data_IF_171359579862
#
_entry.id   IF_171359579862
#
_cell.length_a   1.000
_cell.length_b   1.000
_cell.length_c   1.000
_cell.angle_alpha   90.00
_cell.angle_beta   90.00
_cell.angle_gamma   90.00
#
_symmetry.space_group_name_H-M   'P 1'
#
loop_
_entity.id
_entity.type
_entity.pdbx_description
1 polymer ?
#
# COMPACT_ATOMS: atom_id res chain seq x y z
N UNK A 1 20.65 -65.92 29.57
CA UNK A 1 19.77 -65.82 30.49
C UNK A 1 19.35 -64.42 31.05
N UNK A 2 18.14 -64.12 31.78
CA UNK A 2 18.01 -62.92 32.35
C UNK A 2 17.55 -61.27 31.56
N UNK A 3 16.45 -60.98 31.45
CA UNK A 3 15.43 -60.66 32.15
C UNK A 3 15.85 -58.49 32.06
N UNK A 4 15.00 -58.07 31.88
CA UNK A 4 13.45 -57.58 31.56
C UNK A 4 13.33 -56.37 30.81
N UNK A 5 12.25 -56.06 30.42
CA UNK A 5 11.53 -55.09 29.81
C UNK A 5 10.60 -54.43 31.30
N UNK A 6 11.35 -53.32 31.13
CA UNK A 6 9.83 -52.32 32.07
C UNK A 6 9.43 -51.50 31.46
N UNK A 7 7.96 -52.01 31.24
CA UNK A 7 7.11 -50.83 31.25
C UNK A 7 7.27 -50.16 32.62
N UNK A 8 6.63 -48.44 32.88
CA UNK A 8 6.62 -47.77 33.71
C UNK A 8 7.40 -46.06 33.76
N UNK A 9 7.00 -45.18 32.73
CA UNK A 9 5.97 -44.55 33.65
C UNK A 9 5.41 -43.17 32.80
N UNK A 10 4.16 -43.26 32.45
CA UNK A 10 4.00 -41.83 31.60
C UNK A 10 4.11 -41.36 32.89
N UNK A 11 4.78 -39.74 32.33
CA UNK A 11 4.97 -38.54 32.80
C UNK A 11 4.54 -37.50 31.88
N UNK A 12 4.17 -36.26 31.65
CA UNK A 12 3.06 -35.76 31.20
C UNK A 12 3.91 -34.79 30.32
N UNK A 13 4.31 -34.73 28.35
CA UNK A 13 5.06 -33.96 27.90
C UNK A 13 3.60 -33.14 27.37
N UNK A 14 2.46 -32.77 27.84
CA UNK A 14 1.87 -31.50 27.37
C UNK A 14 2.38 -30.45 27.71
N UNK A 15 2.48 -29.80 27.16
CA UNK A 15 2.76 -28.22 27.19
C UNK A 15 4.20 -27.95 27.03
N UNK A 16 4.69 -28.01 25.37
CA UNK A 16 5.59 -26.39 25.60
C UNK A 16 5.97 -26.06 23.90
N UNK A 17 4.70 -26.23 23.35
CA UNK A 17 4.52 -25.85 22.27
C UNK A 17 3.08 -24.51 22.11
N UNK A 18 3.33 -23.29 23.02
CA UNK A 18 2.53 -22.24 22.97
C UNK A 18 3.11 -21.08 22.87
N UNK A 19 4.58 -21.63 22.76
CA UNK A 19 5.41 -19.63 22.79
C UNK A 19 5.93 -19.11 21.44
N UNK A 20 5.70 -20.15 20.68
CA UNK A 20 6.07 -18.73 19.21
C UNK A 20 5.45 -18.14 18.41
N UNK A 21 4.92 -17.03 19.14
CA UNK A 21 4.19 -15.72 18.86
C UNK A 21 4.93 -15.04 18.56
N UNK A 22 5.79 -15.09 17.04
CA UNK A 22 6.75 -14.10 16.82
C UNK A 22 5.90 -12.86 16.33
N UNK A 23 6.67 -11.93 16.75
CA UNK A 23 5.38 -10.32 16.83
C UNK A 23 6.44 -10.01 15.80
N UNK A 24 5.80 -10.08 14.51
CA UNK A 24 6.50 -9.08 13.45
C UNK A 24 5.89 -7.54 13.11
N UNK A 25 6.94 -6.83 14.08
CA UNK A 25 6.80 -5.35 14.45
C UNK A 25 7.48 -4.74 13.15
N UNK A 26 7.01 -4.64 11.65
CA UNK A 26 7.16 -4.26 10.92
C UNK A 26 7.51 -3.17 10.74
N UNK A 27 7.92 -2.19 11.73
CA UNK A 27 7.67 -0.76 11.91
C UNK A 27 8.98 -0.44 11.32
N UNK A 28 8.98 -0.83 10.18
CA UNK A 28 10.04 0.24 9.05
C UNK A 28 9.20 1.12 8.60
N UNK A 29 9.30 2.65 9.40
CA UNK A 29 9.01 3.80 9.68
C UNK A 29 8.83 4.52 8.04
N UNK A 30 8.55 3.89 7.32
CA UNK A 30 7.59 4.17 5.57
C UNK A 30 6.28 4.88 6.45
N UNK A 31 6.07 6.22 6.75
CA UNK A 31 4.37 6.29 6.81
C UNK A 31 3.78 6.39 5.81
N UNK A 32 2.71 5.53 5.07
CA UNK A 32 2.42 5.44 4.27
C UNK A 32 0.74 6.86 4.53
N UNK A 33 0.63 7.33 3.37
CA UNK A 33 -0.51 8.51 4.20
C UNK A 33 -1.16 8.13 3.18
N UNK A 34 -2.19 8.57 3.57
CA UNK A 34 -3.55 7.70 2.38
C UNK A 34 -4.01 9.45 2.63
N UNK A 35 -5.28 9.61 1.26
CA UNK A 35 -5.33 10.53 0.87
C UNK A 35 -6.87 10.24 0.08
N UNK A 36 -7.86 10.96 0.53
CA UNK A 36 -9.11 11.31 -0.28
C UNK A 36 -9.40 12.67 -0.84
N UNK A 37 -9.58 12.23 -2.13
CA UNK A 37 -9.55 13.04 -3.35
C UNK A 37 -10.49 13.06 -4.06
N UNK A 38 -11.69 14.20 -4.15
CA UNK A 38 -13.06 14.04 -4.88
C UNK A 38 -13.52 15.57 -5.68
N UNK A 39 -13.25 15.25 -7.04
CA UNK A 39 -14.22 16.14 -7.88
C UNK A 39 -14.81 16.18 -8.14
N UNK A 40 -16.06 17.17 -7.87
CA UNK A 40 -17.22 17.60 -8.17
C UNK A 40 -17.34 18.30 -9.44
N UNK A 41 -18.23 17.81 -10.31
CA UNK A 41 -18.61 18.39 -11.99
C UNK A 41 -19.38 19.29 -11.86
N UNK A 42 -19.36 20.60 -11.99
CA UNK A 42 -20.13 22.07 -11.34
C UNK A 42 -20.79 22.44 -13.09
N UNK A 43 -19.96 21.61 -13.84
CA UNK A 43 -20.77 21.74 -15.21
C UNK A 43 -22.28 21.21 -15.47
N UNK A 44 -23.49 21.84 -16.46
CA UNK A 44 -24.49 21.32 -17.41
C UNK A 44 -23.85 20.77 -18.38
N UNK A 45 -24.34 19.16 -18.34
CA UNK A 45 -23.67 18.56 -20.03
C UNK A 45 -22.87 17.94 -20.19
N UNK A 46 -21.23 19.14 -19.28
CA UNK A 46 -20.09 18.34 -20.00
C UNK A 46 -19.26 17.49 -19.38
N UNK A 47 -18.88 16.71 -19.98
CA UNK A 47 -17.98 15.64 -19.11
C UNK A 47 -16.87 16.10 -18.94
N UNK A 48 -15.98 15.54 -17.94
CA UNK A 48 -14.54 16.17 -17.38
C UNK A 48 -13.58 14.72 -18.87
N UNK A 49 -12.41 15.49 -19.15
CA UNK A 49 -11.43 14.58 -19.00
C UNK A 49 -11.18 13.63 -18.07
N UNK A 50 -10.49 12.66 -18.17
CA UNK A 50 -9.91 11.91 -16.87
C UNK A 50 -9.21 12.87 -15.54
N UNK A 51 -9.84 12.79 -14.76
CA UNK A 51 -8.62 13.30 -13.75
C UNK A 51 -7.16 12.78 -13.50
N UNK A 52 -6.26 13.75 -13.45
CA UNK A 52 -4.74 12.67 -13.06
C UNK A 52 -4.21 13.69 -11.68
N UNK A 53 -3.62 13.06 -10.49
CA UNK A 53 -3.57 13.31 -9.44
C UNK A 53 -2.18 12.48 -9.10
N UNK A 54 -1.14 13.53 -8.80
CA UNK A 54 0.39 13.43 -8.54
C UNK A 54 0.83 13.44 -7.45
N UNK A 55 1.29 12.83 -6.25
CA UNK A 55 1.89 13.08 -5.45
C UNK A 55 3.80 13.46 -5.39
N UNK A 56 3.88 14.97 -5.45
CA UNK A 56 4.96 15.41 -5.74
C UNK A 56 5.94 16.04 -4.06
N UNK A 57 7.40 16.33 -4.46
CA UNK A 57 8.02 17.45 -3.83
C UNK A 57 7.98 18.49 -4.14
N UNK A 58 8.73 19.60 -3.75
CA UNK A 58 8.67 20.98 -4.13
C UNK A 58 10.01 20.92 -5.29
N UNK A 59 9.31 21.95 -6.18
CA UNK A 59 9.95 22.33 -7.51
C UNK A 59 9.37 21.36 -8.81
N UNK A 60 7.87 20.08 -8.74
CA UNK A 60 7.36 19.73 -9.01
C UNK A 60 6.72 20.70 -9.87
N UNK A 61 6.26 20.96 -11.35
CA UNK A 61 5.27 22.34 -11.78
C UNK A 61 4.29 21.07 -12.60
N UNK A 62 3.68 20.77 -12.36
CA UNK A 62 2.28 19.96 -13.22
C UNK A 62 2.00 20.46 -14.71
N UNK A 63 2.03 22.27 -14.44
CA UNK A 63 1.99 22.98 -15.70
C UNK A 63 2.23 24.73 -15.39
N UNK A 64 2.70 25.16 -16.28
CA UNK A 64 3.15 26.87 -15.76
C UNK A 64 2.42 27.41 -16.64
N UNK A 65 1.91 28.97 -16.08
CA UNK A 65 1.05 29.69 -17.10
C UNK A 65 2.51 30.43 -18.16
N UNK A 66 1.89 30.60 -19.48
CA UNK A 66 2.89 31.23 -20.42
C UNK A 66 3.94 30.19 -20.95
N UNK A 67 3.97 28.79 -20.62
CA UNK A 67 4.85 27.52 -20.56
C UNK A 67 4.47 26.95 -21.54
N UNK A 68 5.01 26.57 -22.77
CA UNK A 68 4.38 25.15 -22.94
C UNK A 68 4.15 24.33 -22.43
N UNK A 69 3.02 23.26 -22.84
CA UNK A 69 2.68 22.13 -22.81
C UNK A 69 3.96 20.84 -22.40
N UNK A 70 3.80 19.62 -21.40
CA UNK A 70 4.70 18.93 -21.55
C UNK A 70 3.91 18.06 -22.59
N UNK A 71 4.56 17.02 -23.06
CA UNK A 71 3.65 16.20 -23.81
C UNK A 71 2.83 14.78 -23.15
N UNK A 72 2.90 14.99 -21.54
CA UNK A 72 2.09 14.43 -20.79
C UNK A 72 0.62 15.30 -20.87
N UNK A 73 0.92 16.31 -20.38
CA UNK A 73 -0.12 17.47 -20.26
C UNK A 73 -0.80 17.82 -21.71
N UNK A 74 -0.54 17.50 -22.85
CA UNK A 74 -0.64 17.35 -24.19
C UNK A 74 -2.31 16.13 -24.54
N UNK A 75 -1.63 15.11 -24.24
CA UNK A 75 -2.26 13.99 -24.15
C UNK A 75 -3.25 14.16 -23.15
N UNK A 76 -3.17 14.39 -21.74
CA UNK A 76 -4.16 14.91 -20.73
C UNK A 76 -5.54 15.42 -21.56
N UNK A 77 -4.87 16.77 -21.94
CA UNK A 77 -5.85 17.80 -22.40
C UNK A 77 -6.49 17.55 -23.21
N UNK A 78 -5.78 17.01 -24.55
CA UNK A 78 -6.58 16.63 -25.71
C UNK A 78 -7.37 15.36 -26.06
N UNK A 79 -6.37 14.36 -25.73
CA UNK A 79 -6.52 12.77 -25.94
C UNK A 79 -7.61 12.31 -24.96
N UNK A 80 -7.06 13.17 -23.64
CA UNK A 80 -7.71 12.59 -22.69
C UNK A 80 -7.22 11.18 -21.59
N UNK A 81 -5.75 11.02 -21.74
CA UNK A 81 -5.12 10.00 -21.46
C UNK A 81 -4.16 10.13 -20.48
N UNK A 82 -4.34 9.78 -19.09
CA UNK A 82 -3.32 9.76 -18.17
C UNK A 82 -2.03 9.28 -17.77
#
# INVERSE_FOLDING_TARGET
MKQSIKFGLITATLGSVLLLQGCNDDDNGNMQRSFNVEVTNLSNQQPFAPVAAVLHTSGYHGFSLGSMASDGLELLAEGGDP
#
